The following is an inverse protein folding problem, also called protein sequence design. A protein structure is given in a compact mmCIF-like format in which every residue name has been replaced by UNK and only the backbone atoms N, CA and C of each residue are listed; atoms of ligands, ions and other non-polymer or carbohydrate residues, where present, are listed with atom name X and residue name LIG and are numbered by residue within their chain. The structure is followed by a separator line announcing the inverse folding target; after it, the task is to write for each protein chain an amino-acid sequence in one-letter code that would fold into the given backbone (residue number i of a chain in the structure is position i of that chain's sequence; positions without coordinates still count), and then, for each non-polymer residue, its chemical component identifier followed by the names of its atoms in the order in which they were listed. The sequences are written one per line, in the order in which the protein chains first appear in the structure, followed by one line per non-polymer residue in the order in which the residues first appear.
data_IF_719716838969
#
_entry.id   IF_719716838969
#
_cell.length_a   1.000
_cell.length_b   1.000
_cell.length_c   1.000
_cell.angle_alpha   90.00
_cell.angle_beta   90.00
_cell.angle_gamma   90.00
#
_symmetry.space_group_name_H-M   'P 1'
#
loop_
_entity.id
_entity.type
_entity.pdbx_description
1 polymer ?
#
# COMPACT_ATOMS: atom_id res chain seq x y z
N UNK A 1 -16.22 -6.85 -7.07
CA UNK A 1 -15.23 -5.63 -8.38
C UNK A 1 -15.74 -4.25 -7.28
N UNK A 2 -16.77 -4.06 -7.72
CA UNK A 2 -17.27 -2.50 -7.09
C UNK A 2 -17.08 -2.26 -5.80
N UNK A 3 -17.23 -3.62 -4.95
CA UNK A 3 -17.35 -3.01 -3.01
C UNK A 3 -15.54 -2.83 -2.75
N UNK A 4 -14.73 -3.70 -3.74
CA UNK A 4 -12.99 -3.77 -3.56
C UNK A 4 -12.82 -2.35 -3.76
N UNK A 5 -12.89 -1.66 -5.15
CA UNK A 5 -12.91 -0.37 -5.38
C UNK A 5 -13.37 0.80 -4.12
N UNK A 6 -14.65 0.96 -4.22
CA UNK A 6 -15.06 1.22 -2.88
C UNK A 6 -14.87 1.20 -1.39
N UNK A 7 -13.92 0.24 -1.41
CA UNK A 7 -13.31 0.21 -0.06
C UNK A 7 -11.73 0.96 -0.24
N UNK A 8 -11.41 0.81 -1.25
CA UNK A 8 -10.23 1.23 -1.64
C UNK A 8 -10.03 2.99 -1.16
N UNK A 9 -11.73 3.45 -2.27
CA UNK A 9 -11.91 5.21 -1.91
C UNK A 9 -11.81 5.48 -0.89
N UNK A 10 -12.52 4.32 -0.04
CA UNK A 10 -12.84 5.22 1.34
C UNK A 10 -11.68 4.82 2.73
N UNK A 11 -11.05 4.01 2.49
CA UNK A 11 -10.38 3.47 3.76
C UNK A 11 -9.06 3.75 3.23
N UNK A 12 -8.75 4.06 1.83
CA UNK A 12 -7.00 4.17 1.44
C UNK A 12 -6.33 4.93 0.66
N UNK A 13 -7.99 6.16 0.12
CA UNK A 13 -7.43 6.93 -0.73
C UNK A 13 -7.23 8.59 0.61
N UNK A 14 -6.13 8.18 1.39
CA UNK A 14 -6.08 9.79 2.11
C UNK A 14 -4.44 9.58 2.33
N UNK A 15 -4.01 10.96 3.30
CA UNK A 15 -2.89 11.23 3.43
C UNK A 15 -2.45 10.31 4.36
N UNK A 16 -1.04 10.11 5.10
CA UNK A 16 -0.76 9.41 6.24
C UNK A 16 0.17 10.47 7.07
N UNK A 17 0.02 11.05 7.91
CA UNK A 17 0.61 11.50 8.92
C UNK A 17 1.44 11.00 9.84
N UNK A 18 2.86 11.40 10.30
CA UNK A 18 3.78 10.17 10.85
C UNK A 18 4.76 11.14 11.67
N UNK A 19 5.02 10.95 12.86
CA UNK A 19 5.76 11.76 13.65
C UNK A 19 6.83 10.56 14.09
N UNK A 20 8.03 11.02 13.51
CA UNK A 20 9.25 9.64 13.61
C UNK A 20 10.47 10.71 13.82
N UNK A 21 10.95 10.57 14.84
CA UNK A 21 12.35 11.11 15.44
C UNK A 21 12.45 12.64 15.46
N UNK A 22 11.17 13.31 16.00
CA UNK A 22 10.74 14.66 16.14
C UNK A 22 10.49 15.36 14.36
N UNK A 23 10.56 14.23 13.16
CA UNK A 23 10.38 14.91 11.82
C UNK A 23 9.03 14.23 11.40
N UNK A 24 8.54 15.35 10.68
CA UNK A 24 6.55 14.75 10.62
C UNK A 24 7.01 14.43 8.88
N UNK A 25 6.25 12.85 8.68
CA UNK A 25 6.64 12.27 7.30
C UNK A 25 5.20 12.22 7.21
N UNK A 26 5.12 12.77 5.53
CA UNK A 26 3.54 12.93 4.81
C UNK A 26 3.75 12.29 3.78
N UNK A 27 2.60 10.84 3.54
CA UNK A 27 2.75 10.04 2.44
C UNK A 27 1.46 9.95 2.01
N UNK A 28 1.39 10.39 0.68
CA UNK A 28 0.50 10.47 -0.05
C UNK A 28 -0.33 8.92 -0.69
N UNK A 29 -1.21 8.18 -0.51
CA UNK A 29 -1.43 6.64 -0.87
C UNK A 29 -1.38 7.36 -2.59
N UNK A 30 -0.88 6.84 -3.65
CA UNK A 30 -1.14 7.09 -5.04
C UNK A 30 -1.70 5.82 -5.32
N UNK A 31 -1.46 4.48 -4.94
CA UNK A 31 -1.68 3.15 -5.78
C UNK A 31 -1.98 1.83 -4.74
N UNK A 32 -2.92 1.46 -5.05
CA UNK A 32 -3.39 0.81 -4.78
C UNK A 32 -3.50 -0.77 -5.64
N UNK A 33 -3.05 -1.78 -5.47
CA UNK A 33 -3.36 -2.66 -6.38
C UNK A 33 -3.35 -4.39 -5.48
N UNK A 34 -4.32 -5.12 -6.02
CA UNK A 34 -4.58 -6.48 -5.52
C UNK A 34 -4.42 -7.46 -6.44
N UNK A 35 -3.24 -8.76 -6.07
CA UNK A 35 -3.03 -9.73 -6.70
C UNK A 35 -3.27 -11.24 -5.93
N UNK A 36 -4.08 -12.01 -6.38
CA UNK A 36 -3.98 -13.68 -5.82
C UNK A 36 -2.69 -14.33 -5.65
N UNK A 37 -2.13 -14.46 -4.84
CA UNK A 37 -0.68 -15.95 -4.55
C UNK A 37 -1.15 -16.76 -4.02
N UNK A 38 -0.46 -18.15 -4.17
CA UNK A 38 -0.47 -19.67 -3.67
C UNK A 38 -0.01 -19.46 -2.47
N UNK A 39 0.95 -18.60 -2.18
CA UNK A 39 1.50 -18.08 -0.36
C UNK A 39 0.69 -17.71 0.35
N UNK A 40 0.06 -18.51 1.64
CA UNK A 40 -0.22 -17.41 2.61
C UNK A 40 0.63 -17.22 3.77
N UNK A 41 1.95 -17.32 3.46
CA UNK A 41 3.27 -16.62 4.19
C UNK A 41 2.62 -14.94 4.52
N UNK A 42 2.94 -14.48 5.78
CA UNK A 42 2.98 -12.84 5.68
C UNK A 42 4.55 -12.65 5.37
N UNK A 43 4.55 -11.58 4.28
CA UNK A 43 5.73 -11.16 4.35
C UNK A 43 5.33 -9.74 3.47
N UNK A 44 6.87 -9.08 3.92
CA UNK A 44 6.34 -7.31 3.32
C UNK A 44 7.88 -6.95 2.75
N UNK A 45 7.30 -6.37 1.70
CA UNK A 45 8.83 -5.73 1.00
C UNK A 45 8.53 -3.74 0.84
N UNK A 46 9.51 -3.16 0.83
CA UNK A 46 9.34 -1.67 0.82
C UNK A 46 10.82 -1.28 0.07
N UNK A 47 10.01 -0.38 -1.07
CA UNK A 47 10.76 -0.09 -1.96
C UNK A 47 10.87 1.04 -2.38
N UNK A 48 12.04 2.31 -2.32
CA UNK A 48 12.01 3.28 -2.86
C UNK A 48 12.32 3.01 -4.25
N UNK A 49 11.49 3.78 -5.04
CA UNK A 49 11.51 4.02 -6.54
C UNK A 49 12.21 5.32 -6.76
N UNK A 50 11.61 6.74 -5.99
CA UNK A 50 12.61 7.68 -6.43
C UNK A 50 12.79 8.20 -4.82
N UNK A 51 13.72 9.64 -4.81
CA UNK A 51 13.95 9.91 -3.79
C UNK A 51 12.07 10.32 -2.80
N UNK A 52 10.92 10.45 -3.60
CA UNK A 52 9.74 10.98 -3.01
C UNK A 52 8.64 9.76 -3.38
N UNK A 53 9.11 8.66 -4.13
CA UNK A 53 8.28 7.72 -4.24
C UNK A 53 8.57 5.52 -3.68
N UNK A 54 7.73 5.90 -3.50
CA UNK A 54 7.96 4.40 -2.50
C UNK A 54 6.94 3.30 -2.54
N UNK A 55 6.86 2.01 -2.68
CA UNK A 55 6.14 1.05 -2.45
C UNK A 55 6.43 0.18 -1.67
N UNK A 56 5.01 -0.19 -1.08
CA UNK A 56 4.98 -1.15 -0.29
C UNK A 56 3.77 -2.21 -0.58
N UNK A 57 4.90 -3.56 -1.13
CA UNK A 57 3.89 -4.84 -1.09
C UNK A 57 4.18 -5.58 0.07
N UNK A 58 2.59 -5.89 0.52
CA UNK A 58 2.23 -6.80 1.68
C UNK A 58 1.47 -7.99 1.00
N UNK A 59 2.12 -9.14 1.45
CA UNK A 59 1.62 -10.40 1.55
C UNK A 59 0.92 -11.14 2.36
N UNK A 60 -0.32 -11.07 2.55
CA UNK A 60 -0.67 -11.78 3.63
C UNK A 60 -2.36 -12.91 3.16
N UNK A 61 -2.95 -14.01 3.48
CA UNK A 61 -3.97 -15.08 3.34
C UNK A 61 -3.79 -15.49 1.91
N UNK A 62 -2.50 -15.22 1.46
CA UNK A 62 -2.88 -15.61 -0.31
C UNK A 62 -3.12 -14.04 -1.05
N UNK A 63 -2.91 -13.34 -0.77
CA UNK A 63 -2.90 -12.05 -1.63
C UNK A 63 -2.10 -11.33 -1.40
N UNK A 64 -1.48 -10.41 -2.88
CA UNK A 64 -0.34 -9.65 -2.21
C UNK A 64 -1.01 -8.36 -2.72
N UNK A 65 -0.71 -7.40 -1.64
CA UNK A 65 -1.35 -6.09 -1.86
C UNK A 65 -0.47 -4.93 -1.71
N UNK A 66 -0.50 -4.06 -3.08
CA UNK A 66 0.62 -3.26 -3.45
C UNK A 66 0.38 -1.65 -3.28
N UNK A 67 1.07 -0.85 -2.08
CA UNK A 67 0.60 0.42 -2.19
C UNK A 67 1.41 1.20 -2.49
N UNK A 68 1.63 2.10 -3.44
CA UNK A 68 2.37 3.21 -3.80
C UNK A 68 2.11 4.25 -3.53
N UNK A 69 3.03 4.63 -3.05
CA UNK A 69 3.28 6.30 -1.92
C UNK A 69 4.33 7.18 -2.65
N UNK A 70 3.21 8.50 -2.48
CA UNK A 70 4.13 9.92 -2.97
C UNK A 70 4.70 10.17 -1.39
N UNK A 71 5.28 11.11 -0.99
CA UNK A 71 6.05 11.85 0.18
C UNK A 71 6.21 13.08 -0.17
N UNK A 72 5.94 14.11 0.29
CA UNK A 72 5.85 15.78 -0.17
C UNK A 72 6.99 16.13 -0.02
N UNK A 73 8.48 15.19 0.76
CA UNK A 73 9.44 15.83 0.88
C UNK A 73 10.86 14.52 0.45
N UNK A 74 11.81 14.55 0.36
CA UNK A 74 12.98 13.37 0.49
C UNK A 74 12.88 12.50 2.08
N UNK A 75 12.81 11.52 2.04
CA UNK A 75 12.61 10.93 3.68
C UNK A 75 13.86 10.46 3.51
N UNK A 76 15.08 10.33 4.76
CA UNK A 76 16.00 9.84 5.00
C UNK A 76 15.86 8.53 5.11
N UNK A 77 16.87 7.78 4.79
CA UNK A 77 16.68 5.91 4.68
C UNK A 77 16.75 5.78 5.99
N UNK A 78 17.37 6.47 7.17
CA UNK A 78 17.97 5.91 8.37
C UNK A 78 16.50 6.22 9.34
N UNK A 79 15.49 6.84 8.78
CA UNK A 79 13.78 6.79 8.96
C UNK A 79 12.94 5.51 8.39
N UNK A 80 13.36 5.05 7.24
CA UNK A 80 12.65 4.06 7.13
C UNK A 80 12.37 2.54 7.76
N UNK A 81 13.27 2.60 8.73
CA UNK A 81 12.21 0.80 9.53
C UNK A 81 11.41 1.47 10.43
N UNK A 82 11.55 2.51 10.60
CA UNK A 82 10.00 3.25 11.71
C UNK A 82 8.99 3.55 10.95
N UNK A 83 9.54 4.31 9.43
CA UNK A 83 8.13 4.49 8.98
C UNK A 83 7.56 3.20 8.16
N UNK A 84 8.30 2.12 7.88
CA UNK A 84 7.35 1.03 7.90
C UNK A 84 6.95 -0.09 8.38
N UNK A 85 7.40 0.48 9.58
CA UNK A 85 6.34 -0.33 10.63
C UNK A 85 5.16 0.45 11.32
N UNK A 86 5.05 1.90 11.33
CA UNK A 86 4.56 2.56 11.31
C UNK A 86 3.08 2.43 10.33
N UNK A 87 3.45 2.51 9.08
CA UNK A 87 2.70 2.07 7.95
C UNK A 87 1.99 0.65 7.92
N UNK A 88 2.94 -0.37 8.43
CA UNK A 88 2.04 -1.50 8.66
C UNK A 88 0.71 -1.34 9.61
N UNK A 89 1.52 -0.77 10.75
CA UNK A 89 0.43 -0.72 11.77
C UNK A 89 -1.10 -0.08 11.63
N UNK A 90 -0.69 1.23 10.77
CA UNK A 90 -1.90 2.17 10.45
C UNK A 90 -2.99 1.12 8.92
N UNK A 91 -1.83 0.50 8.00
CA UNK A 91 -3.11 -0.23 6.88
C UNK A 91 -3.03 -1.23 7.39
N UNK A 92 -2.66 -2.19 8.46
CA UNK A 92 -3.56 -3.47 8.65
C UNK A 92 -4.45 -3.48 8.36
N UNK A 93 -5.36 -2.55 9.39
CA UNK A 93 -6.52 -3.03 9.51
C UNK A 93 -7.59 -2.57 8.04
N UNK A 94 -7.32 -1.47 7.45
CA UNK A 94 -8.12 -1.74 6.29
C UNK A 94 -7.80 -2.40 5.15
N UNK A 95 -6.72 -3.10 5.23
CA UNK A 95 -5.90 -4.12 4.36
C UNK A 95 -6.64 -5.34 4.44
N UNK A 96 -6.62 -5.76 6.10
CA UNK A 96 -7.42 -7.09 5.94
C UNK A 96 -8.81 -7.39 5.63
N UNK A 97 -9.30 -5.36 5.73
CA UNK A 97 -11.23 -5.35 5.55
C UNK A 97 -11.38 -5.90 4.27
N UNK A 98 -10.04 -4.89 3.13
CA UNK A 98 -10.27 -5.46 1.58
C UNK A 98 -9.96 -6.63 1.44
N UNK A 99 -9.42 -7.52 1.82
CA UNK A 99 -8.90 -9.15 1.61
C UNK A 99 -9.91 -9.77 2.37
N UNK A 100 -10.59 -9.36 3.61
CA UNK A 100 -12.10 -10.15 4.02
C UNK A 100 -12.83 -9.93 2.38
N UNK A 101 -13.24 -8.77 2.25
CA UNK A 101 -14.46 -8.82 1.30
C UNK A 101 -13.46 -9.54 -0.08
N UNK A 102 -12.54 -9.83 -0.59
CA UNK A 102 -11.92 -10.14 -1.83
C UNK A 102 -11.88 -11.66 -2.15
N UNK A 103 -12.00 -12.56 -0.06
CA UNK A 103 -12.38 -13.71 -0.09
C UNK A 103 -13.89 -14.15 -0.29
N UNK A 104 -14.78 -12.84 0.21
CA UNK A 104 -16.72 -12.80 0.49
C UNK A 104 -16.84 -12.89 -1.16
N UNK A 105 -16.02 -12.45 -2.42
CA UNK A 105 -16.41 -11.76 -3.71
C UNK A 105 -15.87 -12.97 -4.37
N UNK A 106 -15.39 -14.18 -3.86
CA UNK A 106 -14.05 -14.92 -4.16
C UNK A 106 -13.35 -14.47 -5.69
N UNK A 107 -12.38 -13.13 -4.98
CA UNK A 107 -11.61 -12.89 -6.15
C UNK A 107 -10.84 -14.01 -6.58
N UNK A 108 -10.42 -13.54 -8.25
CA UNK A 108 -9.31 -14.45 -8.72
C UNK A 108 -8.55 -13.68 -9.78
N UNK A 109 -8.75 -12.47 -9.51
CA UNK A 109 -7.78 -11.62 -10.48
C UNK A 109 -6.31 -11.85 -10.34
N UNK A 110 -5.46 -10.87 -10.89
CA UNK A 110 -4.22 -11.57 -11.46
C UNK A 110 -3.22 -10.24 -10.46
N UNK A 111 -3.60 -9.36 -10.69
CA UNK A 111 -3.17 -7.80 -10.65
C UNK A 111 -4.38 -6.68 -10.67
N UNK A 112 -4.96 -6.32 -10.23
CA UNK A 112 -6.26 -6.02 -10.59
C UNK A 112 -5.80 -4.02 -9.71
N UNK A 113 -5.98 -3.43 -10.56
CA UNK A 113 -5.70 -1.96 -9.95
C UNK A 113 -6.79 -1.55 -9.56
N UNK A 114 -6.77 -1.10 -8.35
CA UNK A 114 -8.18 -0.55 -7.27
C UNK A 114 -7.91 0.93 -7.54
N UNK A 115 -6.90 1.73 -7.57
CA UNK A 115 -6.63 2.86 -7.17
C UNK A 115 -5.28 3.04 -8.18
N UNK A 116 -5.31 4.37 -8.67
CA UNK A 116 -4.67 4.98 -9.68
C UNK A 116 -5.21 6.35 -9.43
N UNK A 117 -4.24 7.52 -8.37
CA UNK A 117 -4.11 8.65 -7.99
C UNK A 117 -3.17 9.50 -8.75
N UNK A 118 -2.76 9.09 -9.97
CA UNK A 118 -1.72 10.17 -10.71
C UNK A 118 -0.07 9.28 -10.64
N UNK A 119 -0.29 7.87 -10.51
CA UNK A 119 1.06 7.75 -9.73
C UNK A 119 1.83 8.05 -11.43
N UNK A 120 2.98 7.91 -10.98
CA UNK A 120 4.06 8.40 -12.00
C UNK A 120 4.43 7.08 -12.59
N UNK A 121 4.88 7.37 -13.99
CA UNK A 121 5.41 6.81 -14.58
C UNK A 121 6.20 5.25 -14.23
N UNK A 122 7.13 5.31 -13.63
CA UNK A 122 8.23 4.88 -12.51
C UNK A 122 7.45 3.80 -11.24
N UNK A 123 6.80 4.53 -10.72
CA UNK A 123 5.43 3.73 -10.26
C UNK A 123 4.77 2.42 -11.08
N UNK A 124 4.57 3.11 -11.60
CA UNK A 124 3.71 1.84 -12.61
C UNK A 124 4.49 1.00 -12.96
N UNK A 125 5.78 1.35 -13.58
CA UNK A 125 6.93 -0.03 -14.27
C UNK A 125 6.68 -0.80 -13.21
N UNK A 126 7.11 -0.77 -12.22
CA UNK A 126 7.58 -1.48 -10.74
C UNK A 126 6.30 -2.58 -10.17
#
# INVERSE_FOLDING_TARGET
MINLYAIVQRDLAKDLIFEIDEEIVTLSIKGVMLAKTDSKSYNFSFVEITETEFVLALQVRGYIIYLGFESDEEIDEDTYPELVRALIQQLMPPINNLILEAEKSGYRGKADLLMDDDMSPDMKEF
#
